data_IF_604441873689
#
_entry.id   IF_604441873689
#
_cell.length_a   1.000
_cell.length_b   1.000
_cell.length_c   1.000
_cell.angle_alpha   90.00
_cell.angle_beta   90.00
_cell.angle_gamma   90.00
#
_symmetry.space_group_name_H-M   'P 1'
#
loop_
_entity.id
_entity.type
_entity.pdbx_description
1 polymer ?
#
# COMPACT_ATOMS: atom_id res chain seq x y z
N UNK A 1 -21.81 -81.92 -4.03
CA UNK A 1 -22.39 -80.06 -4.00
C UNK A 1 -21.58 -78.79 -3.15
N UNK A 2 -20.30 -78.10 -3.90
CA UNK A 2 -19.85 -77.36 -3.36
C UNK A 2 -19.95 -75.90 -3.29
N UNK A 3 -20.71 -75.30 -2.48
CA UNK A 3 -20.95 -73.97 -2.61
C UNK A 3 -19.58 -73.04 -2.56
N UNK A 4 -19.26 -72.40 -3.62
CA UNK A 4 -17.98 -70.98 -3.26
C UNK A 4 -18.82 -69.79 -3.07
N UNK A 5 -18.25 -69.56 -1.74
CA UNK A 5 -18.70 -68.01 -1.36
C UNK A 5 -17.46 -67.21 -1.32
N UNK A 6 -17.64 -66.88 -2.19
CA UNK A 6 -17.11 -65.05 -3.17
C UNK A 6 -16.76 -64.31 -2.35
N UNK A 7 -15.92 -63.85 -1.43
CA UNK A 7 -15.23 -62.54 -0.97
C UNK A 7 -15.24 -61.44 -1.29
N UNK A 8 -16.12 -60.44 -1.59
CA UNK A 8 -16.25 -59.16 -1.95
C UNK A 8 -15.26 -58.10 -1.44
N UNK A 9 -14.12 -57.75 -1.32
CA UNK A 9 -13.31 -56.97 -0.86
C UNK A 9 -13.36 -55.44 -1.36
N UNK A 10 -14.15 -54.86 -0.82
CA UNK A 10 -14.34 -53.31 -1.01
C UNK A 10 -12.78 -52.50 -0.82
N UNK A 11 -12.49 -52.35 -1.21
CA UNK A 11 -11.53 -51.17 -1.28
C UNK A 11 -12.05 -49.61 -0.70
N UNK A 12 -12.29 -49.30 0.41
CA UNK A 12 -12.61 -47.92 0.71
C UNK A 12 -10.85 -47.00 0.30
N UNK A 13 -10.86 -46.56 -0.94
CA UNK A 13 -9.51 -45.37 -1.08
C UNK A 13 -10.60 -44.06 -0.10
N UNK A 14 -10.55 -43.87 0.92
CA UNK A 14 -10.31 -42.57 1.65
C UNK A 14 -9.46 -41.57 0.79
N UNK A 15 -10.38 -40.50 0.17
CA UNK A 15 -9.50 -39.21 -0.46
C UNK A 15 -9.57 -38.39 0.39
N UNK A 16 -7.92 -38.65 1.13
CA UNK A 16 -7.67 -37.70 1.89
C UNK A 16 -8.21 -35.69 1.10
N UNK A 17 -8.80 -35.40 1.39
CA UNK A 17 -8.46 -33.88 1.09
C UNK A 17 -7.71 -33.28 1.96
N UNK A 18 -6.82 -32.90 1.14
CA UNK A 18 -5.48 -31.64 2.12
C UNK A 18 -6.12 -30.91 1.57
N UNK A 19 -6.20 -30.35 3.31
CA UNK A 19 -6.85 -28.90 3.35
C UNK A 19 -5.46 -28.03 2.78
N UNK A 20 -5.62 -26.96 2.25
CA UNK A 20 -4.59 -26.01 1.48
C UNK A 20 -4.50 -25.54 3.04
N UNK A 21 -2.81 -25.51 2.93
CA UNK A 21 -1.97 -24.94 4.37
C UNK A 21 -2.16 -23.40 4.01
N UNK A 22 -2.31 -22.43 5.11
CA UNK A 22 -2.62 -21.59 5.44
C UNK A 22 -1.57 -20.79 4.83
N UNK A 23 -2.00 -19.54 4.11
CA UNK A 23 -1.16 -18.66 3.31
C UNK A 23 -0.53 -18.08 4.30
N UNK A 24 0.92 -18.24 4.04
CA UNK A 24 1.79 -17.24 4.79
C UNK A 24 1.83 -15.60 4.85
N UNK A 25 1.86 -15.08 6.24
CA UNK A 25 1.18 -14.16 6.54
C UNK A 25 2.56 -13.04 5.28
N UNK A 26 1.94 -12.33 5.16
CA UNK A 26 2.46 -10.94 3.77
C UNK A 26 3.01 -9.91 5.00
N UNK A 27 3.95 -9.09 4.26
CA UNK A 27 4.63 -8.04 4.76
C UNK A 27 5.17 -6.85 3.62
N UNK A 28 4.77 -5.79 3.59
CA UNK A 28 5.33 -4.69 2.67
C UNK A 28 5.76 -3.73 3.60
N UNK A 29 6.86 -2.96 3.47
CA UNK A 29 7.99 -2.33 3.55
C UNK A 29 7.79 -0.94 2.50
N UNK A 30 7.29 0.33 3.25
CA UNK A 30 7.50 1.08 2.37
C UNK A 30 8.89 2.11 3.10
N UNK A 31 9.63 2.41 2.29
CA UNK A 31 10.84 3.69 2.38
C UNK A 31 10.29 5.20 2.16
N UNK A 32 9.98 5.78 3.03
CA UNK A 32 9.13 7.18 2.65
C UNK A 32 10.62 8.14 2.60
N UNK A 33 10.58 9.31 1.96
CA UNK A 33 11.70 10.66 2.23
C UNK A 33 12.63 10.30 0.63
N UNK A 34 12.90 9.49 -0.29
CA UNK A 34 13.55 9.34 -1.06
C UNK A 34 13.83 10.39 -1.61
N UNK A 35 14.83 10.96 -2.21
CA UNK A 35 14.91 12.64 -3.17
C UNK A 35 15.96 13.48 -2.99
N UNK A 36 15.99 13.31 -1.61
CA UNK A 36 17.29 14.35 -1.08
C UNK A 36 18.51 14.27 -0.62
N UNK A 37 18.78 13.09 -0.36
CA UNK A 37 20.17 12.31 -0.25
C UNK A 37 20.36 10.75 -1.09
N UNK A 38 21.04 11.65 -2.11
CA UNK A 38 21.40 10.09 -3.10
C UNK A 38 21.97 8.89 -2.45
N UNK A 39 23.07 8.78 -1.51
CA UNK A 39 23.99 7.29 -1.40
C UNK A 39 22.65 7.06 -0.35
N UNK A 40 21.71 7.33 0.51
CA UNK A 40 20.77 7.18 1.28
C UNK A 40 19.75 6.47 0.39
N UNK A 41 19.12 6.84 -0.89
CA UNK A 41 17.85 5.99 -1.86
C UNK A 41 18.87 5.18 -2.61
N UNK A 42 20.06 5.57 -3.00
CA UNK A 42 21.21 4.38 -3.50
C UNK A 42 21.02 2.97 -2.61
N UNK A 43 21.31 3.20 -1.34
CA UNK A 43 21.15 2.42 0.01
C UNK A 43 19.93 1.28 0.06
N UNK A 44 18.83 2.14 -0.33
CA UNK A 44 17.44 1.82 0.15
C UNK A 44 16.80 0.79 -1.24
N UNK A 45 17.55 1.30 -2.34
CA UNK A 45 17.57 0.22 -3.56
C UNK A 45 18.12 -1.16 -3.30
N UNK A 46 19.70 -1.13 -3.00
CA UNK A 46 20.11 -2.37 -2.28
C UNK A 46 19.71 -3.15 -1.36
N UNK A 47 18.36 -2.38 -1.06
CA UNK A 47 17.89 -4.09 0.10
C UNK A 47 17.20 -4.73 -0.32
N UNK A 48 18.23 -6.23 0.10
CA UNK A 48 17.65 -7.82 -0.07
C UNK A 48 16.22 -7.80 -0.26
N UNK A 49 15.48 -7.24 -0.44
CA UNK A 49 13.89 -7.30 -0.68
C UNK A 49 12.91 -6.60 -1.20
N UNK A 50 12.05 -7.21 -1.58
CA UNK A 50 11.02 -5.85 -2.59
C UNK A 50 10.44 -4.93 -2.12
N UNK A 51 11.35 -4.08 -1.15
CA UNK A 51 10.62 -2.97 -0.53
C UNK A 51 10.43 -1.96 -1.70
N UNK A 52 9.06 -1.24 -1.08
CA UNK A 52 8.93 -0.16 -1.93
C UNK A 52 9.02 1.00 -1.43
N UNK A 53 9.66 2.11 -3.01
CA UNK A 53 10.42 3.26 -2.53
C UNK A 53 9.45 4.15 -2.79
N UNK A 54 9.10 5.33 -2.37
CA UNK A 54 8.35 6.12 -1.87
C UNK A 54 8.89 7.69 -2.36
N UNK A 55 8.80 7.99 -3.21
CA UNK A 55 9.75 9.13 -3.33
C UNK A 55 9.28 10.48 -3.67
N UNK A 56 9.83 11.73 -2.94
CA UNK A 56 9.49 13.17 -3.56
C UNK A 56 9.94 13.63 -4.60
N UNK A 57 8.87 13.71 -5.34
CA UNK A 57 9.16 13.89 -7.22
C UNK A 57 10.32 15.19 -7.61
N UNK A 58 9.82 16.39 -6.47
CA UNK A 58 10.71 17.71 -6.87
C UNK A 58 12.09 17.55 -6.06
N UNK A 59 12.40 16.78 -5.61
CA UNK A 59 13.84 17.01 -4.50
C UNK A 59 14.86 16.19 -6.04
N UNK A 60 15.87 16.73 -5.40
CA UNK A 60 17.15 17.18 -5.67
C UNK A 60 17.36 15.72 -6.41
N UNK A 61 17.26 14.93 -6.44
CA UNK A 61 17.35 13.10 -6.68
C UNK A 61 16.52 12.63 -6.83
N UNK A 62 15.30 13.08 -6.92
CA UNK A 62 14.31 12.05 -7.03
C UNK A 62 13.89 11.30 -8.42
N UNK A 63 13.86 12.01 -9.49
CA UNK A 63 13.63 11.11 -10.96
C UNK A 63 14.76 10.50 -11.44
N UNK A 64 16.04 10.37 -10.69
CA UNK A 64 17.02 9.86 -10.91
C UNK A 64 17.16 8.88 -9.63
N UNK A 65 16.22 8.68 -8.76
CA UNK A 65 16.22 7.35 -7.71
C UNK A 65 14.94 6.35 -8.32
N UNK A 66 14.15 7.42 -8.72
CA UNK A 66 12.93 6.65 -9.03
C UNK A 66 13.03 5.62 -10.10
N UNK A 67 13.52 6.18 -11.31
CA UNK A 67 14.15 5.73 -12.17
C UNK A 67 15.44 4.11 -11.61
N UNK A 68 16.30 4.47 -10.98
CA UNK A 68 16.99 3.26 -10.35
C UNK A 68 16.54 2.51 -9.70
N UNK A 69 15.54 2.84 -9.07
CA UNK A 69 14.28 1.99 -8.35
C UNK A 69 13.81 1.11 -9.04
N UNK A 70 13.24 1.28 -10.03
CA UNK A 70 12.34 0.65 -10.86
C UNK A 70 13.48 0.06 -11.59
N UNK A 71 14.51 0.06 -12.29
CA UNK A 71 15.40 -0.75 -12.97
C UNK A 71 16.30 -1.64 -11.84
N UNK A 72 15.79 -2.12 -11.04
CA UNK A 72 16.99 -2.91 -10.19
C UNK A 72 15.49 -3.90 -9.61
N UNK A 73 13.94 -3.33 -10.06
CA UNK A 73 13.06 -4.16 -9.75
C UNK A 73 12.32 -3.95 -8.53
N UNK A 74 12.66 -3.05 -7.87
CA UNK A 74 11.57 -2.34 -7.06
C UNK A 74 10.51 -1.66 -7.43
N UNK A 75 8.97 -1.44 -6.31
CA UNK A 75 8.04 -0.57 -6.35
C UNK A 75 8.42 0.94 -6.31
N UNK A 76 7.74 1.39 -7.44
CA UNK A 76 7.98 3.24 -7.10
C UNK A 76 6.73 3.40 -7.06
N UNK A 77 6.55 4.48 -5.97
CA UNK A 77 5.47 5.24 -5.31
C UNK A 77 5.75 6.57 -5.35
N UNK A 78 4.84 7.73 -5.66
CA UNK A 78 4.64 9.07 -5.18
C UNK A 78 4.72 9.24 -4.15
N UNK A 79 5.60 9.95 -3.23
CA UNK A 79 5.83 10.56 -1.92
C UNK A 79 4.98 11.98 -2.09
N UNK A 80 3.91 12.38 -2.12
CA UNK A 80 3.48 13.74 -2.48
C UNK A 80 3.36 14.54 -0.95
N UNK A 81 4.15 15.68 -0.94
CA UNK A 81 3.63 16.27 0.05
C UNK A 81 2.47 16.97 0.31
N UNK A 82 2.34 17.34 1.46
CA UNK A 82 0.90 17.86 1.35
C UNK A 82 0.51 18.52 2.92
N UNK A 83 -0.10 19.68 2.79
CA UNK A 83 -0.64 20.86 3.90
C UNK A 83 -0.17 20.51 5.53
N UNK A 84 0.33 20.54 6.30
CA UNK A 84 0.23 20.59 7.36
C UNK A 84 -0.17 21.30 8.60
N UNK A 85 -1.19 20.53 10.09
CA UNK A 85 -1.61 21.44 10.83
C UNK A 85 -0.65 22.60 11.39
N UNK A 86 0.57 22.33 11.74
CA UNK A 86 1.18 23.59 12.21
C UNK A 86 2.32 24.19 10.92
N UNK A 87 1.40 24.29 9.91
CA UNK A 87 1.96 25.45 9.11
C UNK A 87 2.97 25.82 8.31
N UNK A 88 3.90 23.85 8.60
CA UNK A 88 5.58 24.32 8.30
C UNK A 88 5.71 24.17 7.05
N UNK A 89 7.20 24.58 6.22
CA UNK A 89 7.17 24.82 4.64
C UNK A 89 7.18 23.58 4.40
N UNK A 90 6.57 23.34 3.19
CA UNK A 90 6.55 22.36 2.57
C UNK A 90 7.31 22.41 0.66
N UNK A 91 7.64 21.33 1.02
CA UNK A 91 8.50 20.66 -0.24
C UNK A 91 7.74 21.01 -1.33
N UNK A 92 8.05 21.02 -2.69
CA UNK A 92 8.12 21.89 -3.78
C UNK A 92 7.11 20.59 -4.40
N UNK A 93 5.55 21.09 -4.83
CA UNK A 93 5.26 20.31 -5.79
C UNK A 93 3.97 19.52 -4.71
N UNK A 94 3.16 20.75 -3.75
CA UNK A 94 2.47 20.08 -2.30
C UNK A 94 1.34 20.49 -2.57
N UNK A 95 0.63 19.64 -2.34
CA UNK A 95 -1.17 20.32 -2.30
C UNK A 95 -1.15 20.93 -0.75
N UNK A 96 -2.34 21.65 -1.60
CA UNK A 96 -2.85 22.75 -0.21
C UNK A 96 -4.38 22.59 -0.05
N UNK A 97 -5.01 23.01 0.97
CA UNK A 97 -6.13 23.29 1.05
C UNK A 97 -6.55 24.62 -0.12
N UNK A 98 -8.05 24.35 -0.33
CA UNK A 98 -8.40 25.28 -1.08
C UNK A 98 -8.15 24.52 -2.48
N UNK A 99 -7.20 24.10 -3.10
CA UNK A 99 -6.78 23.74 -4.67
C UNK A 99 -8.18 23.21 -5.29
N UNK A 100 -8.29 23.91 -6.01
CA UNK A 100 -9.30 23.00 -6.86
C UNK A 100 -9.08 21.54 -8.08
N UNK A 101 -9.91 20.85 -8.44
CA UNK A 101 -9.77 19.58 -9.08
C UNK A 101 -8.32 19.76 -10.17
N UNK A 102 -8.77 21.10 -10.73
CA UNK A 102 -7.30 20.90 -12.09
C UNK A 102 -5.62 21.26 -11.30
N UNK A 103 -6.37 22.29 -10.60
CA UNK A 103 -4.67 22.30 -9.66
C UNK A 103 -4.16 21.10 -9.13
N UNK A 104 -4.91 20.64 -8.61
CA UNK A 104 -4.50 18.82 -8.06
C UNK A 104 -4.49 18.17 -9.29
N UNK A 105 -4.77 18.35 -10.44
CA UNK A 105 -4.57 17.47 -11.36
C UNK A 105 -3.33 17.90 -12.10
N UNK A 106 -3.08 18.90 -12.26
CA UNK A 106 -1.95 19.65 -12.60
C UNK A 106 -0.17 19.29 -11.60
N UNK A 107 -0.66 19.02 -10.16
CA UNK A 107 0.41 18.60 -9.46
C UNK A 107 0.75 17.26 -10.04
N UNK A 108 0.06 16.28 -9.91
CA UNK A 108 0.16 14.95 -10.61
C UNK A 108 0.42 14.39 -11.80
N UNK A 109 0.21 15.67 -12.88
CA UNK A 109 1.02 15.48 -14.29
C UNK A 109 2.50 15.46 -13.83
N UNK A 110 2.76 16.49 -13.30
CA UNK A 110 4.09 16.80 -13.06
C UNK A 110 4.88 15.69 -12.42
N UNK A 111 4.32 15.42 -10.95
CA UNK A 111 4.63 14.40 -10.92
C UNK A 111 4.97 13.24 -11.61
N UNK A 112 3.78 12.29 -12.12
CA UNK A 112 4.08 11.69 -13.15
C UNK A 112 4.97 11.74 -14.15
N UNK A 113 4.97 13.36 -14.64
CA UNK A 113 6.47 13.26 -15.33
C UNK A 113 7.91 13.31 -15.27
N UNK A 114 7.72 13.37 -13.55
CA UNK A 114 9.46 12.96 -12.98
C UNK A 114 9.32 11.51 -12.70
N UNK A 115 8.51 11.23 -11.79
CA UNK A 115 8.60 9.51 -11.74
C UNK A 115 6.81 9.03 -12.53
N UNK A 116 7.92 8.59 -13.73
CA UNK A 116 6.51 7.62 -14.54
C UNK A 116 6.55 6.09 -14.49
N UNK A 117 7.41 5.79 -13.23
CA UNK A 117 7.21 4.42 -12.83
C UNK A 117 6.57 4.08 -11.51
N UNK A 118 6.05 4.91 -11.07
CA UNK A 118 5.39 5.03 -10.18
C UNK A 118 3.75 4.54 -10.39
N UNK A 119 3.66 3.57 -9.60
CA UNK A 119 2.66 2.93 -9.67
C UNK A 119 1.37 3.16 -8.40
N UNK A 120 1.55 3.88 -7.56
CA UNK A 120 0.68 4.47 -6.65
C UNK A 120 1.52 6.11 -6.13
N UNK A 121 0.39 6.54 -4.77
CA UNK A 121 0.90 7.35 -4.10
C UNK A 121 0.69 7.32 -2.73
N UNK A 122 1.64 7.43 -1.84
CA UNK A 122 1.09 8.23 -0.34
C UNK A 122 1.32 9.35 0.17
N UNK A 123 0.88 10.00 1.28
CA UNK A 123 1.21 11.27 1.51
C UNK A 123 2.34 11.51 2.40
N UNK A 124 3.27 12.65 1.84
CA UNK A 124 4.37 13.08 2.71
C UNK A 124 3.89 14.43 3.48
N UNK A 125 4.11 14.15 5.13
CA UNK A 125 3.20 15.04 5.75
C UNK A 125 1.87 15.04 5.71
N UNK A 126 0.86 15.73 5.49
CA UNK A 126 -0.22 15.70 5.14
C UNK A 126 -1.20 16.53 6.54
N UNK A 127 -0.70 16.23 7.90
CA UNK A 127 -1.58 16.12 8.72
C UNK A 127 -2.65 17.27 8.77
N UNK A 128 -2.90 18.15 7.64
CA UNK A 128 -4.10 18.93 7.41
C UNK A 128 -5.19 18.24 6.58
N UNK A 129 -4.29 18.10 5.52
CA UNK A 129 -5.07 18.06 4.10
C UNK A 129 -5.73 16.35 4.24
N UNK A 130 -5.16 15.53 4.40
CA UNK A 130 -5.74 14.41 5.09
C UNK A 130 -7.06 14.03 6.00
N UNK A 131 -6.99 14.84 7.10
CA UNK A 131 -8.09 15.27 7.66
C UNK A 131 -9.82 15.45 6.84
N UNK A 132 -9.49 16.55 5.36
CA UNK A 132 -10.41 17.45 4.97
C UNK A 132 -10.96 16.16 4.23
N UNK A 133 -12.24 16.23 4.07
CA UNK A 133 -13.22 15.20 3.15
C UNK A 133 -13.03 15.88 1.27
N UNK A 134 -13.16 17.11 1.28
CA UNK A 134 -13.40 17.86 -0.11
C UNK A 134 -11.73 17.34 -0.99
N UNK A 135 -10.60 18.08 -0.56
CA UNK A 135 -9.26 17.86 -1.07
C UNK A 135 -9.44 16.22 -1.05
N UNK A 136 -9.63 15.22 -0.14
CA UNK A 136 -9.52 13.78 -0.46
C UNK A 136 -10.10 13.53 -1.54
N UNK A 137 -11.72 13.60 -1.78
CA UNK A 137 -12.70 13.57 -2.99
C UNK A 137 -11.57 13.80 -3.86
N UNK A 138 -11.15 14.72 -4.27
CA UNK A 138 -11.00 15.13 -5.38
C UNK A 138 -9.30 14.83 -5.61
N UNK A 139 -8.82 14.49 -4.86
CA UNK A 139 -7.19 13.92 -4.84
C UNK A 139 -7.43 12.19 -5.31
N UNK A 140 -8.31 11.69 -4.65
CA UNK A 140 -8.57 10.32 -4.87
C UNK A 140 -9.25 10.00 -6.24
N UNK A 141 -10.12 11.23 -6.74
CA UNK A 141 -10.73 10.71 -8.25
C UNK A 141 -9.52 11.28 -9.29
N UNK A 142 -8.72 11.93 -8.84
CA UNK A 142 -7.57 12.53 -9.50
C UNK A 142 -6.54 10.73 -9.81
N UNK A 143 -6.26 10.40 -9.06
CA UNK A 143 -5.48 8.71 -8.85
C UNK A 143 -6.46 8.21 -9.54
N UNK A 144 -7.74 7.46 -9.62
CA UNK A 144 -8.34 6.52 -10.03
C UNK A 144 -8.40 6.88 -11.78
N UNK A 145 -8.29 8.08 -11.86
CA UNK A 145 -8.18 8.31 -13.62
C UNK A 145 -6.68 8.18 -13.77
N UNK A 146 -5.64 7.92 -13.10
CA UNK A 146 -4.22 8.23 -13.40
C UNK A 146 -3.91 6.35 -13.20
N UNK A 147 -5.11 5.39 -12.36
CA UNK A 147 -4.69 4.20 -12.25
C UNK A 147 -3.81 3.98 -11.08
N UNK A 148 -3.60 4.83 -10.19
CA UNK A 148 -2.85 4.77 -9.20
C UNK A 148 -3.28 4.29 -7.70
N UNK A 149 -2.89 3.36 -7.11
CA UNK A 149 -3.39 2.92 -5.86
C UNK A 149 -2.90 3.82 -5.08
N UNK A 150 -3.66 4.20 -3.46
CA UNK A 150 -3.19 4.86 -2.28
C UNK A 150 -2.92 4.15 -0.74
N UNK A 151 -1.67 4.46 -0.36
CA UNK A 151 -1.11 4.34 0.73
C UNK A 151 -1.38 5.58 1.76
N UNK A 152 -2.33 5.46 2.77
CA UNK A 152 -2.73 6.86 3.98
C UNK A 152 -1.23 6.41 5.04
N UNK A 153 -0.31 7.31 5.09
CA UNK A 153 0.62 7.14 5.98
C UNK A 153 0.32 7.65 7.43
N UNK A 154 -1.29 7.98 7.92
CA UNK A 154 -1.56 8.21 8.74
C UNK A 154 -0.54 8.98 9.66
N UNK A 155 -0.56 10.19 9.19
CA UNK A 155 0.25 11.51 9.77
C UNK A 155 -0.86 12.04 10.55
N UNK A 156 -2.27 11.63 10.76
CA UNK A 156 -2.89 12.32 11.66
C UNK A 156 -3.72 11.30 11.78
N UNK A 157 -4.44 10.98 13.32
CA UNK A 157 -5.63 10.30 13.90
C UNK A 157 -6.62 10.59 12.70
N UNK A 158 -6.92 11.58 12.76
CA UNK A 158 -8.45 11.79 12.41
C UNK A 158 -8.32 11.42 10.40
N UNK A 159 -7.29 11.23 10.09
CA UNK A 159 -7.00 11.17 8.43
C UNK A 159 -8.33 10.20 7.75
N UNK A 160 -8.63 10.69 6.92
CA UNK A 160 -10.03 10.34 5.75
C UNK A 160 -9.50 9.59 4.02
N UNK A 161 -8.16 9.43 4.56
CA UNK A 161 -7.47 9.62 3.19
C UNK A 161 -7.50 8.02 2.52
N UNK A 162 -7.38 6.81 3.65
CA UNK A 162 -7.43 6.06 3.35
C UNK A 162 -9.31 5.37 2.99
N UNK A 163 -10.06 6.12 3.80
CA UNK A 163 -11.35 6.14 3.50
C UNK A 163 -12.14 6.56 1.94
N UNK A 164 -11.40 7.41 1.98
CA UNK A 164 -11.66 8.19 0.25
C UNK A 164 -11.40 7.33 -0.54
N UNK A 165 -9.94 7.25 -0.51
CA UNK A 165 -9.47 6.33 -2.01
C UNK A 165 -10.43 4.65 -1.54
N UNK A 166 -11.06 3.98 -0.85
CA UNK A 166 -12.06 2.72 -0.93
C UNK A 166 -13.61 3.87 -1.51
N UNK A 167 -13.92 4.60 -0.92
CA UNK A 167 -14.97 5.01 -1.46
C UNK A 167 -14.85 5.61 -3.19
N UNK A 168 -13.81 5.89 -3.83
CA UNK A 168 -13.34 6.49 -4.97
C UNK A 168 -13.35 5.26 -5.82
N UNK A 169 -12.65 3.73 -5.04
CA UNK A 169 -12.63 2.69 -5.66
C UNK A 169 -11.26 2.46 -6.28
N UNK A 170 -10.58 2.72 -5.27
CA UNK A 170 -8.94 2.47 -5.48
C UNK A 170 -8.35 1.61 -4.72
N UNK A 171 -7.77 0.48 -5.03
CA UNK A 171 -6.79 -0.50 -4.63
C UNK A 171 -6.29 0.58 -3.30
N UNK A 172 -6.80 0.37 -2.23
CA UNK A 172 -6.07 1.39 -0.92
C UNK A 172 -5.27 0.76 0.19
N UNK A 173 -4.72 1.15 0.93
CA UNK A 173 -4.34 0.66 2.32
C UNK A 173 -3.72 1.98 3.29
N UNK A 174 -3.38 1.76 4.39
CA UNK A 174 -2.90 2.52 4.92
C UNK A 174 -1.50 1.60 6.08
N UNK A 175 -0.76 2.87 6.48
CA UNK A 175 -0.10 2.22 7.61
C UNK A 175 0.00 1.37 8.59
N UNK A 176 0.29 0.28 9.10
CA UNK A 176 0.04 -0.29 10.45
C UNK A 176 0.82 0.18 11.33
N UNK A 177 2.31 -0.09 10.95
CA UNK A 177 3.61 0.47 11.58
C UNK A 177 4.24 1.48 10.98
N UNK A 178 4.92 1.90 12.22
CA UNK A 178 5.60 3.14 12.08
C UNK A 178 7.43 2.65 12.28
N UNK A 179 8.17 2.28 11.82
CA UNK A 179 8.89 1.34 12.14
C UNK A 179 10.09 2.69 12.98
N UNK A 180 10.53 3.59 12.60
CA UNK A 180 11.23 5.03 13.06
C UNK A 180 11.01 5.91 13.45
N UNK A 181 10.00 6.25 14.10
CA UNK A 181 9.20 7.20 14.53
C UNK A 181 10.66 7.79 16.05
N UNK A 182 11.01 6.60 16.27
CA UNK A 182 12.40 7.04 17.20
C UNK A 182 13.59 5.96 16.21
N UNK A 183 14.62 7.00 16.05
CA UNK A 183 15.64 6.23 15.60
C UNK A 183 16.43 5.54 16.47
N UNK A 184 16.48 4.58 17.10
CA UNK A 184 17.27 3.61 18.35
C UNK A 184 16.88 2.32 17.65
N UNK A 185 18.02 1.30 17.39
CA UNK A 185 17.75 0.10 17.17
C UNK A 185 16.69 -0.59 17.70
N UNK A 186 16.42 -0.64 19.22
CA UNK A 186 15.72 -1.16 20.09
C UNK A 186 14.43 -0.92 19.66
N UNK A 187 14.03 0.37 19.78
CA UNK A 187 12.69 0.77 19.33
C UNK A 187 12.40 0.47 17.28
N UNK A 188 13.26 0.23 16.21
CA UNK A 188 12.74 -0.24 15.41
C UNK A 188 12.75 -1.90 15.87
N UNK A 189 13.07 -2.26 16.35
CA UNK A 189 13.49 -4.31 16.28
C UNK A 189 12.03 -4.11 16.95
N UNK A 190 11.46 -3.29 18.10
CA UNK A 190 10.34 -3.34 18.87
C UNK A 190 9.35 -3.38 17.45
N UNK A 191 9.07 -1.62 16.51
CA UNK A 191 8.40 -2.04 15.95
C UNK A 191 7.93 -3.47 14.70
N UNK A 192 9.51 -3.60 14.48
CA UNK A 192 9.29 -4.53 13.62
C UNK A 192 8.57 -6.14 13.64
N UNK A 193 8.71 -6.14 15.18
CA UNK A 193 8.33 -7.44 16.21
C UNK A 193 6.71 -7.17 15.87
N UNK A 194 6.58 -6.42 16.05
CA UNK A 194 4.83 -5.36 16.51
C UNK A 194 4.79 -5.83 14.48
N UNK A 195 4.94 -5.71 13.46
CA UNK A 195 4.53 -5.65 12.39
C UNK A 195 4.45 -6.85 11.89
N UNK A 196 5.31 -8.43 12.49
CA UNK A 196 4.87 -9.09 12.42
C UNK A 196 4.39 -9.96 12.93
N UNK A 197 3.96 -9.56 14.34
CA UNK A 197 2.84 -9.54 14.80
C UNK A 197 1.18 -9.90 14.02
N UNK A 198 1.00 -8.01 13.53
CA UNK A 198 0.12 -8.04 12.89
C UNK A 198 0.00 -8.87 11.68
N UNK A 199 0.85 -8.83 10.70
CA UNK A 199 0.97 -10.08 9.70
C UNK A 199 0.60 -11.61 10.36
N UNK A 200 1.24 -11.90 11.15
CA UNK A 200 0.79 -13.39 11.39
C UNK A 200 -0.60 -13.40 11.87
N UNK A 201 -1.48 -11.92 12.68
CA UNK A 201 -2.79 -12.22 12.78
C UNK A 201 -3.43 -11.88 11.76
N UNK A 202 -3.22 -11.06 10.38
CA UNK A 202 -4.44 -10.60 9.77
C UNK A 202 -4.07 -11.27 8.44
N UNK A 203 -2.97 -11.77 8.31
CA UNK A 203 -2.75 -12.57 6.80
C UNK A 203 -1.48 -11.24 6.14
N UNK A 204 -2.29 -10.09 6.63
CA UNK A 204 -0.33 -8.76 5.97
C UNK A 204 -0.66 -8.04 7.31
N UNK A 205 0.57 -7.25 7.29
CA UNK A 205 0.43 -5.60 7.47
C UNK A 205 1.60 -4.71 6.59
N UNK A 206 1.46 -3.63 6.91
CA UNK A 206 2.05 -2.40 6.33
C UNK A 206 3.02 -1.65 7.13
N UNK A 207 4.31 -1.10 6.66
CA UNK A 207 4.94 -0.40 7.67
C UNK A 207 5.80 0.54 6.85
N UNK A 208 5.80 1.92 7.31
CA UNK A 208 6.47 2.85 6.68
C UNK A 208 7.78 2.91 7.55
N UNK A 209 9.23 2.97 7.00
CA UNK A 209 9.98 3.60 7.46
C UNK A 209 10.70 4.97 6.77
N UNK A 210 12.22 5.03 6.98
CA UNK A 210 12.90 6.02 6.33
C UNK A 210 14.52 6.02 6.04
N UNK A 211 14.92 6.35 5.18
CA UNK A 211 16.04 6.20 4.99
C UNK A 211 17.12 6.42 5.53
N UNK A 212 16.97 6.87 7.27
CA UNK A 212 17.96 6.41 8.38
C UNK A 212 18.88 5.40 8.40
N UNK A 213 20.00 5.75 8.45
CA UNK A 213 20.81 4.45 8.87
C UNK A 213 20.75 3.19 9.47
N UNK A 214 20.13 3.45 10.85
CA UNK A 214 19.94 2.85 11.90
C UNK A 214 18.79 1.90 11.45
N UNK A 215 17.69 2.60 10.58
CA UNK A 215 16.83 1.79 9.90
C UNK A 215 16.74 0.94 8.73
N UNK A 216 17.97 1.42 7.86
CA UNK A 216 18.83 0.55 6.63
C UNK A 216 19.75 -0.65 7.30
N UNK A 217 20.48 -0.21 8.41
CA UNK A 217 21.07 -1.36 8.70
C UNK A 217 20.65 -2.41 9.53
N UNK A 218 19.35 -2.34 10.48
CA UNK A 218 18.13 -3.21 10.69
C UNK A 218 17.88 -4.01 9.72
N UNK A 219 17.33 -3.11 8.91
CA UNK A 219 16.80 -3.92 7.75
C UNK A 219 17.61 -4.92 6.50
N UNK A 220 18.62 -4.28 6.50
CA UNK A 220 19.50 -5.33 6.11
C UNK A 220 19.77 -6.81 6.43
N UNK A 221 19.68 -6.42 7.77
CA UNK A 221 19.91 -7.87 8.88
C UNK A 221 18.90 -8.46 8.83
N UNK A 222 17.74 -7.73 9.06
CA UNK A 222 16.53 -8.45 8.92
C UNK A 222 15.91 -9.47 7.89
N UNK A 223 15.88 -8.58 6.97
CA UNK A 223 14.98 -8.64 5.66
C UNK A 223 15.10 -10.12 5.18
N UNK A 224 16.65 -10.81 5.28
CA UNK A 224 17.44 -11.94 4.45
C UNK A 224 16.65 -13.15 5.15
N UNK A 225 15.95 -13.34 6.22
CA UNK A 225 15.49 -14.20 7.34
C UNK A 225 14.08 -14.59 7.35
N UNK A 226 13.51 -13.43 6.74
CA UNK A 226 11.41 -13.66 6.53
C UNK A 226 11.25 -14.69 6.01
N UNK A 227 12.07 -15.13 4.81
CA UNK A 227 11.56 -16.63 4.25
C UNK A 227 11.65 -18.00 5.10
N UNK A 228 12.73 -17.42 6.14
CA UNK A 228 12.89 -18.86 7.32
C UNK A 228 11.70 -18.56 8.15
N UNK A 229 11.34 -17.50 8.85
CA UNK A 229 10.36 -16.80 9.57
C UNK A 229 9.03 -17.49 9.30
N UNK A 230 8.78 -17.77 7.99
CA UNK A 230 7.71 -18.26 7.15
C UNK A 230 6.80 -17.17 7.01
N UNK A 231 7.66 -16.06 6.62
CA UNK A 231 6.85 -14.87 6.52
C UNK A 231 7.61 -14.14 4.85
N UNK A 232 6.22 -13.61 4.34
CA UNK A 232 6.52 -13.29 2.65
C UNK A 232 6.74 -12.18 2.55
N UNK A 233 7.75 -11.30 2.62
CA UNK A 233 8.06 -9.66 1.67
C UNK A 233 7.86 -9.28 0.57
N UNK A 234 6.16 -8.69 0.62
CA UNK A 234 6.19 -8.42 -1.46
C UNK A 234 5.97 -6.47 -1.28
N UNK A 235 5.92 -5.99 -2.30
CA UNK A 235 5.73 -5.02 -2.67
C UNK A 235 4.36 -4.41 -2.53
N UNK A 236 4.55 -3.43 -2.12
CA UNK A 236 2.91 -2.82 -1.18
C UNK A 236 1.86 -3.03 -1.62
N UNK A 237 1.58 -3.09 -3.26
CA UNK A 237 0.52 -3.00 -4.26
C UNK A 237 -0.12 -4.55 -4.34
N UNK A 238 0.22 -5.60 -3.81
CA UNK A 238 0.17 -6.92 -3.66
C UNK A 238 -0.46 -6.94 -2.13
N UNK A 239 -0.53 -5.90 -1.11
CA UNK A 239 -1.42 -5.77 -0.11
C UNK A 239 -2.55 -5.15 -0.61
N UNK A 240 -2.71 -4.23 -1.43
CA UNK A 240 -3.77 -3.73 -1.38
C UNK A 240 -5.07 -4.30 -1.69
N UNK A 241 -6.34 -3.90 -0.92
CA UNK A 241 -7.89 -4.43 -1.75
C UNK A 241 -7.75 -3.94 -3.39
N UNK A 242 -8.25 -4.83 -3.91
CA UNK A 242 -9.15 -3.98 -5.28
C UNK A 242 -9.91 -3.44 -4.81
N UNK A 243 -10.88 -2.35 -5.65
CA UNK A 243 -11.88 -1.95 -5.53
C UNK A 243 -12.91 -2.80 -4.64
N UNK A 244 -14.19 -2.81 -3.99
CA UNK A 244 -15.19 -4.22 -4.05
C UNK A 244 -15.90 -4.05 -4.86
N UNK A 245 -16.07 -4.95 -6.15
CA UNK A 245 -17.15 -4.97 -7.38
C UNK A 245 -18.22 -4.10 -6.94
N UNK A 246 -18.00 -3.20 -7.41
CA UNK A 246 -19.85 -2.18 -7.36
C UNK A 246 -20.68 -3.84 -7.54
N UNK A 247 -21.68 -4.08 -6.52
CA UNK A 247 -22.33 -5.06 -6.28
C UNK A 247 -23.72 -3.92 -7.54
N UNK A 248 -23.90 -4.97 -8.66
CA UNK A 248 -24.59 -3.99 -9.75
C UNK A 248 -26.17 -3.82 -9.55
N UNK A 249 -26.19 -2.79 -9.76
CA UNK A 249 -27.74 -2.19 -8.98
C UNK A 249 -28.56 -3.01 -9.49
N UNK A 250 -29.09 -4.20 -9.15
CA UNK A 250 -30.17 -5.07 -9.95
C UNK A 250 -30.70 -4.09 -10.71
N UNK A 251 -31.44 -4.63 -11.55
CA UNK A 251 -31.96 -4.12 -12.49
C UNK A 251 -33.38 -3.72 -12.19
N UNK A 252 -34.17 -2.35 -12.36
CA UNK A 252 -35.32 -2.69 -11.84
C UNK A 252 -36.51 -2.84 -12.22
N UNK A 253 -36.89 -3.95 -12.00
CA UNK A 253 -37.84 -4.92 -12.68
C UNK A 253 -39.05 -3.10 -13.46
N UNK A 254 -39.37 -3.58 -14.66
CA UNK A 254 -39.91 -2.63 -15.64
C UNK A 254 -41.47 -2.47 -14.98
N UNK A 255 -41.44 -1.52 -15.00
CA UNK A 255 -42.79 -0.61 -14.52
C UNK A 255 -44.24 -1.15 -14.37
N UNK A 256 -44.67 -1.42 -13.32
CA UNK A 256 -45.88 -1.82 -12.99
C UNK A 256 -46.83 -0.24 -13.41
N UNK A 257 -47.50 -0.51 -14.90
CA UNK A 257 -48.25 0.44 -15.12
C UNK A 257 -49.31 0.77 -14.03
N UNK A 258 -49.59 1.74 -13.58
CA UNK A 258 -51.00 1.94 -12.94
C UNK A 258 -52.18 2.46 -14.13
N UNK A 259 -52.80 2.07 -14.38
CA UNK A 259 -54.46 1.26 -14.50
C UNK A 259 -55.24 2.71 -13.99
N UNK A 260 -55.00 3.48 -14.43
CA UNK A 260 -56.08 4.64 -14.05
C UNK A 260 -57.51 4.10 -14.67
N UNK A 261 -58.19 3.95 -14.11
CA UNK A 261 -59.91 3.83 -14.33
C UNK A 261 -61.12 4.86 -13.89
N UNK A 262 -61.84 4.94 -14.30
CA UNK A 262 -62.54 6.09 -14.24
C UNK A 262 -63.22 6.14 -13.04
#
# INVERSE_FOLDING_TARGET
VRHGVALVAALLTGLLAATPAPAAPRIAIIIDDLGYSRPAGEAVIALPAPVTCAVIPETPHGRRLGRQAAEAGKEVMIHLPMATLDARALDPGALHEGMSEAQIGAVLDRAQTLLPEARGLNNHMGSALTAEAAPMTRLMDQLRRRHLFFVDSRTNAATLAERSAHRAGLPAGRRDVFLDNRRDLAHINEQFNQLLRLARRRGHAIAIGHPYPETLDYLRQVLPLMEQAGVEVVPVSRLLAPPAASVGAAPRPPGAALTSNP
#
